data_IF_569954041438
#
_entry.id   IF_569954041438
#
_cell.length_a   1.000
_cell.length_b   1.000
_cell.length_c   1.000
_cell.angle_alpha   90.00
_cell.angle_beta   90.00
_cell.angle_gamma   90.00
#
_symmetry.space_group_name_H-M   'P 1'
#
loop_
_entity.id
_entity.type
_entity.pdbx_description
1 polymer ?
#
# COMPACT_ATOMS: atom_id res chain seq x y z
N UNK A 1 22.02 -16.59 -23.32
CA UNK A 1 22.45 -15.43 -23.30
C UNK A 1 21.31 -14.26 -22.46
N UNK A 2 21.55 -13.68 -22.10
CA UNK A 2 21.36 -12.60 -21.34
C UNK A 2 21.31 -11.52 -22.37
N UNK A 3 20.60 -11.14 -23.49
CA UNK A 3 21.27 -9.73 -23.82
C UNK A 3 21.27 -8.78 -23.74
N UNK A 4 21.85 -7.68 -24.33
CA UNK A 4 22.20 -6.86 -23.24
C UNK A 4 20.50 -5.94 -22.92
N UNK A 5 19.68 -6.26 -23.84
CA UNK A 5 18.41 -5.57 -23.66
C UNK A 5 17.95 -5.94 -22.16
N UNK A 6 18.41 -7.53 -22.06
CA UNK A 6 17.78 -8.25 -20.63
C UNK A 6 18.71 -7.60 -19.32
N UNK A 7 20.02 -6.95 -19.96
CA UNK A 7 20.75 -6.41 -18.41
C UNK A 7 19.92 -4.86 -18.68
N UNK A 8 19.87 -3.86 -19.43
CA UNK A 8 19.35 -2.53 -19.30
C UNK A 8 17.79 -2.55 -18.83
N UNK A 9 16.85 -3.39 -18.83
CA UNK A 9 15.66 -3.68 -17.89
C UNK A 9 16.01 -3.80 -16.50
N UNK A 10 17.05 -5.20 -16.08
CA UNK A 10 17.03 -5.60 -15.03
C UNK A 10 17.83 -4.36 -14.14
N UNK A 11 18.27 -3.26 -14.88
CA UNK A 11 19.22 -1.76 -13.76
C UNK A 11 18.24 -0.89 -14.12
N UNK A 12 17.13 -0.88 -15.06
CA UNK A 12 16.25 0.23 -14.96
C UNK A 12 14.90 -0.69 -13.87
N UNK A 13 14.48 -1.78 -13.45
CA UNK A 13 13.98 -2.14 -12.62
C UNK A 13 14.66 -2.13 -11.10
N UNK A 14 15.73 -2.75 -10.90
CA UNK A 14 16.82 -2.14 -9.74
C UNK A 14 16.89 -0.80 -9.22
N UNK A 15 17.14 0.15 -10.56
CA UNK A 15 17.11 1.46 -9.87
C UNK A 15 15.95 1.59 -9.09
N UNK A 16 14.73 1.53 -10.24
CA UNK A 16 12.79 1.83 -9.64
C UNK A 16 12.94 1.17 -8.53
N UNK A 17 13.37 0.52 -8.00
CA UNK A 17 13.23 -0.53 -6.63
C UNK A 17 14.24 0.55 -5.71
N UNK A 18 15.47 0.82 -6.21
CA UNK A 18 16.16 1.52 -4.99
C UNK A 18 15.51 2.87 -4.85
N UNK A 19 14.17 3.24 -5.59
CA UNK A 19 13.59 4.80 -5.25
C UNK A 19 12.74 4.55 -4.58
N UNK A 20 12.01 3.18 -4.65
CA UNK A 20 11.06 2.93 -3.59
C UNK A 20 11.43 2.56 -2.33
N UNK A 21 12.60 1.70 -2.35
CA UNK A 21 13.35 1.55 -0.92
C UNK A 21 13.77 2.69 0.31
N UNK A 22 14.25 3.75 -0.72
CA UNK A 22 14.66 5.64 -0.38
C UNK A 22 12.80 5.88 0.40
N UNK A 23 12.33 5.98 -0.30
CA UNK A 23 11.20 6.41 0.08
C UNK A 23 10.61 5.47 1.24
N UNK A 24 10.32 4.36 1.33
CA UNK A 24 9.68 3.25 2.51
C UNK A 24 11.38 3.50 3.82
N UNK A 25 12.52 3.97 3.58
CA UNK A 25 13.38 4.55 4.43
C UNK A 25 13.85 6.07 4.97
N UNK A 26 12.10 6.65 4.56
CA UNK A 26 12.51 7.91 4.47
C UNK A 26 11.03 8.32 5.21
N UNK A 27 10.38 7.69 4.86
CA UNK A 27 9.17 7.79 5.56
C UNK A 27 8.73 7.40 7.01
N UNK A 28 8.87 7.54 7.84
CA UNK A 28 8.61 7.56 9.35
C UNK A 28 7.02 7.14 9.22
N UNK A 29 6.54 6.23 9.95
CA UNK A 29 4.40 5.79 10.04
C UNK A 29 4.27 6.82 9.26
N UNK A 30 3.50 7.05 8.63
CA UNK A 30 2.45 7.74 7.44
C UNK A 30 1.54 8.11 8.61
N UNK A 31 1.43 7.82 9.86
CA UNK A 31 0.68 7.96 10.83
C UNK A 31 1.25 8.08 12.35
N UNK A 32 1.30 9.40 12.75
CA UNK A 32 2.07 9.35 14.29
C UNK A 32 1.24 8.34 15.20
N UNK A 33 1.91 8.00 16.26
CA UNK A 33 1.20 6.99 17.20
C UNK A 33 0.19 7.45 18.09
N UNK A 34 0.02 8.97 17.54
CA UNK A 34 -1.38 9.26 18.51
C UNK A 34 -1.94 9.38 17.66
N UNK A 35 -2.03 9.68 15.89
CA UNK A 35 -3.32 9.14 14.76
C UNK A 35 -3.47 7.64 15.05
N UNK A 36 -2.74 6.95 15.22
CA UNK A 36 -2.88 5.44 14.88
C UNK A 36 -3.74 5.15 16.24
N UNK A 37 -3.30 5.85 17.52
CA UNK A 37 -4.18 5.08 18.71
C UNK A 37 -5.88 5.74 18.63
N UNK A 38 -5.69 7.22 17.84
CA UNK A 38 -7.15 8.07 17.41
C UNK A 38 -7.95 6.61 16.58
N UNK A 39 -7.41 6.15 15.62
CA UNK A 39 -8.14 4.99 14.91
C UNK A 39 -8.28 3.60 15.56
N UNK A 40 -7.68 3.82 16.01
CA UNK A 40 -7.48 2.50 17.16
C UNK A 40 -9.35 2.42 18.30
N UNK A 41 -8.89 3.69 18.90
CA UNK A 41 -10.30 4.11 19.28
C UNK A 41 -11.67 3.84 17.99
N UNK A 42 -11.32 4.58 17.27
CA UNK A 42 -12.48 4.72 16.29
C UNK A 42 -12.95 3.60 15.82
N UNK A 43 -11.76 2.94 15.52
CA UNK A 43 -12.17 1.04 15.20
C UNK A 43 -13.35 0.60 16.25
N UNK A 44 -12.81 0.34 17.56
CA UNK A 44 -13.28 -0.39 18.79
C UNK A 44 -14.96 0.70 19.01
N UNK A 45 -14.68 2.08 18.80
CA UNK A 45 -15.75 2.40 19.22
C UNK A 45 -17.08 3.04 18.28
N UNK A 46 -16.90 2.74 16.68
CA UNK A 46 -17.61 2.95 15.83
C UNK A 46 -18.37 1.85 15.03
N UNK A 47 -19.56 1.94 14.59
CA UNK A 47 -19.79 0.95 13.67
C UNK A 47 -19.18 0.97 12.61
N UNK A 48 -18.13 0.35 12.80
CA UNK A 48 -17.20 -0.12 11.11
C UNK A 48 -18.30 -1.24 10.66
N UNK A 49 -18.11 -0.89 9.20
CA UNK A 49 -18.46 -1.50 7.97
C UNK A 49 -17.11 -2.80 7.71
N UNK A 50 -17.20 -3.80 7.29
CA UNK A 50 -16.03 -4.14 6.42
C UNK A 50 -15.81 -3.85 5.23
N UNK A 51 -14.96 -4.18 5.10
CA UNK A 51 -14.33 -3.21 3.11
C UNK A 51 -15.16 -4.04 2.46
N UNK A 52 -15.28 -5.54 2.31
CA UNK A 52 -15.95 -6.27 1.84
C UNK A 52 -17.49 -6.07 1.77
N UNK A 53 -18.00 -6.09 2.78
CA UNK A 53 -19.63 -5.18 3.33
C UNK A 53 -19.81 -4.40 2.77
N UNK A 54 -19.31 -3.21 2.66
CA UNK A 54 -19.25 -2.15 2.06
C UNK A 54 -19.50 -2.30 0.76
N UNK A 55 -18.21 -3.03 0.19
CA UNK A 55 -18.33 -3.69 -1.64
C UNK A 55 -19.25 -3.59 -2.17
N UNK A 56 -20.10 -4.49 -1.32
CA UNK A 56 -21.01 -5.31 -1.95
C UNK A 56 -22.52 -4.90 -1.12
N UNK A 57 -22.36 -3.41 -0.38
CA UNK A 57 -23.59 -2.59 -0.38
C UNK A 57 -23.38 -1.50 -1.80
N UNK A 58 -22.12 -1.80 -2.09
CA UNK A 58 -21.59 -0.37 -3.05
C UNK A 58 -21.94 -1.26 -4.45
N UNK A 59 -22.42 -2.78 -4.88
CA UNK A 59 -22.15 -3.40 -5.98
C UNK A 59 -21.92 -3.72 -6.28
N UNK A 60 -19.83 -3.58 -5.88
CA UNK A 60 -18.43 -3.72 -6.84
C UNK A 60 -17.91 -4.78 -6.24
N UNK A 61 -17.72 -5.45 -7.36
CA UNK A 61 -16.66 -6.84 -7.02
C UNK A 61 -15.66 -6.68 -6.32
N UNK A 62 -14.85 -6.96 -5.45
CA UNK A 62 -13.46 -7.56 -5.16
C UNK A 62 -12.31 -7.30 -6.22
N UNK A 63 -12.64 -7.93 -7.27
CA UNK A 63 -11.81 -8.47 -8.83
C UNK A 63 -11.65 -6.64 -9.68
N UNK A 64 -12.40 -6.15 -8.66
CA UNK A 64 -12.77 -4.72 -9.64
C UNK A 64 -11.82 -3.45 -9.50
N UNK A 65 -10.94 -4.24 -8.24
CA UNK A 65 -10.45 -3.23 -7.45
C UNK A 65 -9.03 -3.50 -7.60
#
# INVERSE_FOLDING_TARGET
>A
MKTVIDIAEFLKFKERQSTWKKINEAEHEYISEEERHHIEELKLNGDTVSQEEFLKELGIDEDEI
#
